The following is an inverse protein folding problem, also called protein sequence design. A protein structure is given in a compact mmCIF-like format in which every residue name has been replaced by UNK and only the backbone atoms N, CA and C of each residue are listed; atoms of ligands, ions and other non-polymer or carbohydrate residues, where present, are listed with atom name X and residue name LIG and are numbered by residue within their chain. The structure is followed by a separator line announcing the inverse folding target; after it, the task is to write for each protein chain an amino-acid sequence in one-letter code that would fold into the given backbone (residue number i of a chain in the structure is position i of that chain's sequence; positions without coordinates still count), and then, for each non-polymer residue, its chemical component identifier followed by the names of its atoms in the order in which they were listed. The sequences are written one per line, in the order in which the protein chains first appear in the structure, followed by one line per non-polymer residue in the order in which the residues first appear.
data_IF_673362990990
#
_entry.id   IF_673362990990
#
_cell.length_a   1.000
_cell.length_b   1.000
_cell.length_c   1.000
_cell.angle_alpha   90.00
_cell.angle_beta   90.00
_cell.angle_gamma   90.00
#
_symmetry.space_group_name_H-M   'P 1'
#
loop_
_entity.id
_entity.type
_entity.pdbx_description
1 polymer ?
#
# COMPACT_ATOMS: atom_id res chain seq x y z
N UNK A 1 -16.08 -4.61 -6.11
CA UNK A 1 -15.02 -3.26 -6.50
C UNK A 1 -14.18 -3.21 -4.84
N UNK A 2 -14.96 -3.38 -4.02
CA UNK A 2 -14.26 -3.17 -2.65
C UNK A 2 -13.16 -4.19 -1.85
N UNK A 3 -13.26 -5.48 -2.42
CA UNK A 3 -12.96 -6.97 -2.25
C UNK A 3 -11.61 -6.59 -2.94
N UNK A 4 -11.69 -5.64 -4.15
CA UNK A 4 -10.37 -5.92 -4.98
C UNK A 4 -9.43 -4.75 -4.51
N UNK A 5 -10.32 -3.78 -3.86
CA UNK A 5 -8.98 -2.49 -3.19
C UNK A 5 -8.64 -2.84 -2.21
N UNK A 6 -9.05 -4.00 -1.39
CA UNK A 6 -8.77 -4.60 -0.36
C UNK A 6 -7.63 -5.73 -0.28
N UNK A 7 -7.63 -6.21 -1.85
CA UNK A 7 -6.45 -6.90 -2.06
C UNK A 7 -5.36 -6.62 -2.40
N UNK A 8 -5.58 -5.04 -3.32
CA UNK A 8 -4.42 -4.58 -3.31
C UNK A 8 -3.90 -3.41 -2.30
N UNK A 9 -4.63 -3.05 -1.49
CA UNK A 9 -3.72 -2.62 -0.49
C UNK A 9 -3.17 -4.12 0.76
N UNK A 10 -3.55 -5.26 0.71
CA UNK A 10 -2.64 -6.25 0.99
C UNK A 10 -1.73 -6.23 -0.20
N UNK A 11 -1.70 -6.58 -1.09
CA UNK A 11 -0.64 -6.62 -2.38
C UNK A 11 0.37 -5.68 -1.71
N UNK A 12 0.12 -3.98 -2.16
CA UNK A 12 0.87 -3.39 -1.66
C UNK A 12 1.76 -3.53 -0.50
N UNK A 13 1.55 -4.04 0.53
CA UNK A 13 2.37 -4.00 1.57
C UNK A 13 3.63 -5.21 1.49
N UNK A 14 2.77 -6.01 0.64
CA UNK A 14 3.95 -7.21 0.24
C UNK A 14 4.72 -6.68 -0.81
N UNK A 15 4.57 -5.60 -1.29
CA UNK A 15 5.19 -4.78 -2.40
C UNK A 15 6.43 -4.12 -1.54
N UNK A 16 5.83 -3.54 -0.53
CA UNK A 16 6.63 -2.81 0.33
C UNK A 16 7.94 -3.45 0.80
N UNK A 17 7.11 -5.05 1.72
CA UNK A 17 8.46 -5.52 1.82
C UNK A 17 9.42 -6.47 0.85
N UNK A 18 8.61 -7.28 0.50
CA UNK A 18 9.31 -7.69 -0.84
C UNK A 18 10.44 -6.64 -1.83
N UNK A 19 9.94 -5.67 -1.34
CA UNK A 19 10.47 -4.45 -2.69
C UNK A 19 11.77 -3.91 -1.94
N UNK A 20 11.61 -3.72 -0.66
CA UNK A 20 12.33 -3.18 0.46
C UNK A 20 13.52 -4.17 0.68
N UNK A 21 13.01 -5.70 0.84
CA UNK A 21 14.09 -6.71 1.33
C UNK A 21 15.30 -6.92 -0.04
N UNK A 22 14.37 -6.89 -1.23
CA UNK A 22 15.44 -7.01 -2.33
C UNK A 22 15.91 -6.24 -2.95
N UNK A 23 15.93 -4.88 -2.74
CA UNK A 23 16.70 -3.96 -3.17
C UNK A 23 17.66 -3.93 -1.62
N UNK A 24 17.31 -4.44 -1.00
CA UNK A 24 18.44 -4.18 0.51
C UNK A 24 19.49 -5.22 0.46
N UNK A 25 19.06 -6.60 -0.03
CA UNK A 25 19.96 -7.54 -0.53
C UNK A 25 20.51 -7.24 -1.74
N UNK A 26 20.39 -6.66 -2.35
CA UNK A 26 21.12 -6.71 -3.55
C UNK A 26 22.37 -5.68 -3.72
N UNK A 27 21.98 -4.54 -3.06
CA UNK A 27 23.08 -3.13 -2.59
C UNK A 27 23.57 -3.08 -1.49
N UNK A 28 23.15 -4.27 -0.44
CA UNK A 28 23.89 -3.90 0.98
C UNK A 28 23.59 -2.71 1.55
N UNK A 29 22.71 -2.12 1.73
CA UNK A 29 22.62 -0.84 1.84
C UNK A 29 21.19 -0.45 1.98
N UNK A 30 21.18 0.09 3.33
CA UNK A 30 20.19 1.21 4.22
C UNK A 30 19.18 1.81 3.70
N UNK A 31 19.84 2.96 2.58
CA UNK A 31 19.00 3.65 1.74
C UNK A 31 18.46 3.06 0.75
N UNK A 32 19.00 2.29 0.01
CA UNK A 32 18.25 1.21 -0.77
C UNK A 32 17.00 0.19 -0.34
N UNK A 33 17.29 0.01 0.95
CA UNK A 33 15.28 -0.37 2.01
C UNK A 33 14.94 0.65 1.75
N UNK A 34 15.33 2.05 2.32
CA UNK A 34 13.97 3.04 2.42
C UNK A 34 13.43 3.33 0.74
N UNK A 35 14.13 3.47 -0.31
CA UNK A 35 13.91 3.74 -1.43
C UNK A 35 12.72 2.36 -1.54
N UNK A 36 13.01 1.04 -1.12
CA UNK A 36 12.05 0.11 -1.39
C UNK A 36 10.98 -0.31 -0.88
N UNK A 37 11.08 0.53 0.34
CA UNK A 37 9.61 0.88 1.01
C UNK A 37 9.06 2.07 0.46
N UNK A 38 9.43 2.87 -0.35
CA UNK A 38 8.26 3.99 -0.75
C UNK A 38 7.30 3.78 -1.63
N UNK A 39 7.56 2.85 -2.42
CA UNK A 39 6.45 2.93 -3.62
C UNK A 39 5.36 2.25 -3.30
N UNK A 40 5.83 0.99 -2.02
CA UNK A 40 4.49 0.09 -1.87
C UNK A 40 3.79 0.63 -0.46
N UNK A 41 4.22 1.68 0.40
CA UNK A 41 4.10 2.51 1.24
C UNK A 41 3.01 3.67 0.53
N UNK A 42 3.87 4.14 -0.60
CA UNK A 42 2.60 5.02 -1.14
C UNK A 42 1.14 4.26 -1.72
N UNK A 43 1.52 3.42 -2.27
CA UNK A 43 0.30 2.62 -2.88
C UNK A 43 -0.59 1.85 -1.92
N UNK A 44 -0.03 1.25 -0.80
CA UNK A 44 -0.36 1.06 0.80
C UNK A 44 -1.79 2.20 1.09
N UNK A 45 -1.12 3.26 1.21
CA UNK A 45 -1.85 4.61 1.52
C UNK A 45 -2.87 5.06 0.73
N UNK A 46 -2.58 4.96 -0.63
CA UNK A 46 -4.18 5.46 -1.75
C UNK A 46 -4.86 4.27 -1.92
N UNK A 47 -4.73 3.13 -1.20
CA UNK A 47 -5.69 2.33 -1.62
C UNK A 47 -6.47 2.09 -0.09
N UNK A 48 -5.86 2.15 0.92
CA UNK A 48 -6.43 2.73 2.27
C UNK A 48 -7.59 3.98 2.00
N UNK A 49 -6.90 5.45 1.81
CA UNK A 49 -7.60 6.48 1.22
C UNK A 49 -8.90 6.56 0.53
N UNK A 50 -8.99 5.31 -0.63
CA UNK A 50 -9.77 5.16 -1.74
C UNK A 50 -11.28 4.31 -0.89
N UNK A 51 -10.43 3.25 -0.33
CA UNK A 51 -11.64 2.28 0.90
C UNK A 51 -12.24 3.28 1.95
N UNK A 52 -11.76 3.79 2.89
CA UNK A 52 -12.52 4.51 3.83
C UNK A 52 -13.23 5.78 3.20
N UNK A 53 -12.97 6.59 1.79
CA UNK A 53 -13.72 7.60 1.26
C UNK A 53 -14.86 6.82 0.63
N UNK A 54 -14.77 5.26 0.27
CA UNK A 54 -15.66 4.71 -0.08
C UNK A 54 -16.78 4.28 1.17
N UNK A 55 -16.11 4.24 1.87
CA UNK A 55 -16.86 3.86 3.24
C UNK A 55 -18.09 5.23 4.21
N UNK A 56 -16.74 6.26 3.71
CA UNK A 56 -17.50 7.64 4.06
C UNK A 56 -19.13 7.82 3.41
N UNK A 57 -18.91 7.60 2.07
CA UNK A 57 -20.11 7.67 1.01
C UNK A 57 -21.27 6.96 1.08
N UNK A 58 -20.91 5.63 1.40
CA UNK A 58 -22.04 5.09 1.83
C UNK A 58 -22.78 5.22 2.98
N UNK A 59 -21.95 5.72 4.11
CA UNK A 59 -22.41 6.20 5.05
C UNK A 59 -23.60 7.45 4.92
N UNK A 60 -22.68 8.32 4.25
CA UNK A 60 -23.74 10.21 3.97
C UNK A 60 -24.72 9.34 3.42
N UNK A 61 -24.49 8.45 2.39
CA UNK A 61 -26.03 8.17 1.34
C UNK A 61 -26.89 7.42 2.22
N UNK A 62 -26.82 7.20 3.42
CA UNK A 62 -27.74 6.37 4.13
C UNK A 62 -28.41 6.76 5.32
N UNK A 63 -27.71 8.02 5.89
CA UNK A 63 -28.44 9.16 6.51
C UNK A 63 -29.26 10.43 5.30
#
# INVERSE_FOLDING_TARGET
MIYLFEFFKGASLALMLFGALFLFFKFNSFFYLCIGVTPGLLLALIFTLILENHELKNKLKQN
#
